data_IF_356097643744
#
_entry.id   IF_356097643744
#
_cell.length_a   1.000
_cell.length_b   1.000
_cell.length_c   1.000
_cell.angle_alpha   90.00
_cell.angle_beta   90.00
_cell.angle_gamma   90.00
#
_symmetry.space_group_name_H-M   'P 1'
#
loop_
_entity.id
_entity.type
_entity.pdbx_description
1 polymer ?
#
# COMPACT_ATOMS: atom_id res chain seq x y z
N UNK A 1 34.05 -25.08 13.63
CA UNK A 1 33.54 -25.15 12.01
C UNK A 1 33.20 -26.55 11.85
N UNK A 2 31.93 -27.23 12.39
CA UNK A 2 30.97 -28.76 12.25
C UNK A 2 29.74 -27.57 11.70
N UNK A 3 29.26 -26.98 11.93
CA UNK A 3 27.96 -26.75 11.92
C UNK A 3 27.51 -26.31 10.19
N UNK A 4 28.42 -26.02 9.72
CA UNK A 4 28.48 -25.69 8.33
C UNK A 4 27.87 -26.59 7.17
N UNK A 5 28.78 -27.68 8.19
CA UNK A 5 28.60 -29.18 6.99
C UNK A 5 26.91 -29.56 7.55
N UNK A 6 26.21 -29.58 8.39
CA UNK A 6 25.14 -30.57 9.25
C UNK A 6 24.07 -29.72 8.53
N UNK A 7 24.13 -28.18 8.50
CA UNK A 7 23.19 -27.13 7.50
C UNK A 7 23.26 -27.27 5.93
N UNK A 8 24.19 -27.74 5.54
CA UNK A 8 23.86 -28.33 3.82
C UNK A 8 23.35 -29.18 3.74
N UNK A 9 23.73 -30.71 4.92
CA UNK A 9 22.81 -31.64 4.80
C UNK A 9 21.11 -31.80 4.79
N UNK A 10 21.12 -30.92 5.63
CA UNK A 10 19.35 -30.49 5.92
C UNK A 10 18.87 -29.63 4.79
N UNK A 11 19.50 -28.61 4.36
CA UNK A 11 19.47 -27.74 2.84
C UNK A 11 18.64 -28.93 1.99
N UNK A 12 19.76 -29.98 1.82
CA UNK A 12 19.55 -30.57 0.60
C UNK A 12 18.57 -31.53 0.53
N UNK A 13 18.32 -31.97 1.58
CA UNK A 13 16.55 -32.67 1.91
C UNK A 13 15.70 -32.03 2.38
N UNK A 14 15.69 -30.96 2.89
CA UNK A 14 14.77 -29.92 2.39
C UNK A 14 14.34 -29.47 0.95
N UNK A 15 14.96 -29.30 0.55
CA UNK A 15 14.72 -28.85 -1.14
C UNK A 15 14.11 -30.03 -1.91
N UNK A 16 15.01 -31.73 -1.30
CA UNK A 16 14.11 -32.90 -1.86
C UNK A 16 13.05 -32.84 -2.04
N UNK A 17 12.59 -32.50 -0.76
CA UNK A 17 11.03 -32.91 0.10
C UNK A 17 10.70 -31.84 -0.50
N UNK A 18 10.75 -30.51 -0.66
CA UNK A 18 10.04 -29.09 -1.18
C UNK A 18 9.86 -29.42 -2.54
N UNK A 19 10.39 -30.02 -2.95
CA UNK A 19 10.40 -30.26 -4.67
C UNK A 19 9.32 -31.41 -4.78
N UNK A 20 9.40 -32.40 -3.71
CA UNK A 20 8.54 -33.54 -3.63
C UNK A 20 6.80 -32.99 -3.07
N UNK A 21 7.00 -32.06 -2.36
CA UNK A 21 5.59 -31.28 -1.88
C UNK A 21 4.80 -30.59 -2.30
N UNK A 22 5.27 -30.03 -3.11
CA UNK A 22 4.62 -29.33 -4.42
C UNK A 22 3.19 -29.94 -5.74
N UNK A 23 4.03 -31.34 -5.02
CA UNK A 23 2.89 -32.17 -6.33
C UNK A 23 2.11 -33.06 -5.36
N UNK A 24 2.02 -33.13 -3.84
CA UNK A 24 1.46 -33.86 -3.25
C UNK A 24 1.10 -33.78 -1.89
N UNK A 25 0.75 -32.41 -1.56
CA UNK A 25 0.81 -31.98 -0.46
C UNK A 25 -0.64 -32.53 0.99
N UNK A 26 -1.46 -33.70 0.14
CA UNK A 26 -2.20 -34.05 1.53
C UNK A 26 -1.55 -35.00 2.03
N UNK A 27 -0.68 -35.92 1.24
CA UNK A 27 -0.27 -37.29 1.82
C UNK A 27 1.10 -36.99 3.09
N UNK A 28 1.90 -35.72 2.49
CA UNK A 28 2.71 -34.87 3.50
C UNK A 28 2.01 -34.64 4.76
N UNK A 29 0.90 -34.05 4.75
CA UNK A 29 0.37 -33.75 6.35
C UNK A 29 -0.41 -35.05 6.81
N UNK A 30 -0.59 -36.14 5.96
CA UNK A 30 -0.16 -37.57 6.57
C UNK A 30 0.36 -38.17 7.44
N UNK A 31 1.70 -38.19 6.95
CA UNK A 31 3.11 -38.58 7.24
C UNK A 31 3.57 -37.12 8.66
N UNK A 32 3.73 -36.66 8.64
CA UNK A 32 3.54 -35.19 9.17
C UNK A 32 3.36 -35.48 10.43
N UNK A 33 1.71 -35.50 10.24
CA UNK A 33 1.03 -35.94 11.27
C UNK A 33 1.15 -36.80 11.99
N UNK A 34 1.40 -38.08 11.58
CA UNK A 34 1.22 -39.26 12.24
C UNK A 34 2.82 -38.70 12.97
N UNK A 35 3.92 -38.20 12.11
CA UNK A 35 5.71 -37.92 12.52
C UNK A 35 5.40 -37.41 14.20
N UNK A 36 4.37 -36.05 14.09
CA UNK A 36 4.07 -35.52 15.42
C UNK A 36 3.55 -36.09 16.46
N UNK A 37 2.78 -37.14 16.21
CA UNK A 37 2.25 -37.87 17.19
C UNK A 37 3.41 -39.05 17.91
N UNK A 38 4.03 -39.75 16.90
CA UNK A 38 4.64 -40.33 17.26
C UNK A 38 6.15 -39.80 17.79
N UNK A 39 5.87 -38.45 17.72
CA UNK A 39 7.55 -37.82 18.52
C UNK A 39 6.74 -37.67 19.86
N UNK A 40 5.95 -36.95 19.42
CA UNK A 40 5.07 -36.96 21.02
C UNK A 40 5.26 -37.62 21.97
N UNK A 41 4.78 -39.11 21.44
CA UNK A 41 4.59 -40.70 22.47
C UNK A 41 5.69 -40.98 22.56
N UNK A 42 6.99 -40.66 21.91
CA UNK A 42 8.18 -40.79 22.27
C UNK A 42 8.86 -39.79 23.97
N UNK A 43 8.65 -38.68 23.30
CA UNK A 43 8.58 -37.89 24.78
C UNK A 43 7.72 -38.29 25.90
N UNK A 44 7.16 -38.53 25.83
CA UNK A 44 6.29 -39.91 27.43
C UNK A 44 6.79 -40.63 27.27
N UNK A 45 7.06 -41.74 26.77
CA UNK A 45 7.92 -42.68 27.00
C UNK A 45 9.25 -42.84 27.53
N UNK A 46 10.30 -41.72 26.98
CA UNK A 46 11.14 -41.52 27.69
C UNK A 46 11.39 -40.68 29.01
N UNK A 47 10.30 -39.97 29.13
CA UNK A 47 9.92 -39.37 30.69
C UNK A 47 9.66 -40.88 31.84
N UNK A 48 8.93 -41.34 31.29
CA UNK A 48 8.33 -42.71 31.63
C UNK A 48 9.56 -43.64 32.18
N UNK A 49 10.07 -44.03 31.15
CA UNK A 49 11.38 -44.93 31.41
C UNK A 49 12.65 -44.44 32.33
N UNK A 50 12.53 -42.88 32.56
CA UNK A 50 13.38 -42.44 33.58
C UNK A 50 12.73 -42.70 35.22
N UNK A 51 11.62 -43.33 35.34
CA UNK A 51 10.80 -43.31 36.29
C UNK A 51 10.39 -42.09 37.02
N UNK A 52 10.42 -40.97 36.21
CA UNK A 52 10.43 -39.48 36.52
C UNK A 52 9.06 -39.45 37.31
N UNK A 53 8.70 -39.33 38.28
CA UNK A 53 7.77 -38.62 39.43
C UNK A 53 6.96 -37.71 38.43
N UNK A 54 5.75 -37.29 38.29
CA UNK A 54 4.88 -36.56 37.57
C UNK A 54 5.52 -35.21 38.21
N UNK A 55 5.62 -34.73 39.58
CA UNK A 55 5.94 -33.86 39.89
C UNK A 55 7.52 -33.06 39.25
N UNK A 56 8.35 -34.28 39.04
CA UNK A 56 9.61 -33.96 38.61
C UNK A 56 9.69 -33.72 37.28
N UNK A 57 8.76 -34.48 36.47
CA UNK A 57 8.70 -33.74 34.95
C UNK A 57 8.13 -32.58 34.58
N UNK A 58 7.02 -32.03 35.44
CA UNK A 58 6.02 -30.58 35.68
C UNK A 58 7.78 -29.16 36.14
N UNK A 59 8.55 -30.04 36.77
CA UNK A 59 9.72 -28.76 37.79
C UNK A 59 10.50 -28.97 36.64
N UNK A 60 10.74 -29.81 35.69
CA UNK A 60 12.59 -29.83 34.76
C UNK A 60 11.02 -29.12 33.48
N UNK A 61 10.06 -29.67 32.98
CA UNK A 61 9.77 -29.11 31.93
C UNK A 61 9.35 -27.43 32.19
N UNK A 62 9.23 -26.78 32.90
CA UNK A 62 9.05 -25.39 33.61
C UNK A 62 10.33 -24.79 33.76
N UNK A 63 11.39 -25.51 34.06
CA UNK A 63 12.87 -25.04 34.30
C UNK A 63 12.98 -24.60 32.44
N UNK A 64 13.18 -25.95 31.69
CA UNK A 64 13.43 -25.70 30.75
C UNK A 64 12.67 -24.69 29.67
N UNK A 65 11.19 -24.68 29.95
CA UNK A 65 10.57 -23.63 28.76
C UNK A 65 10.93 -22.01 29.48
N UNK A 66 11.28 -22.02 30.98
CA UNK A 66 11.69 -20.93 31.38
C UNK A 66 13.39 -20.43 31.17
N UNK A 67 14.15 -21.36 30.79
CA UNK A 67 15.35 -21.44 29.95
C UNK A 67 15.09 -20.74 28.71
N UNK A 68 14.50 -21.27 28.21
CA UNK A 68 14.65 -21.52 26.78
C UNK A 68 13.63 -20.18 25.89
N UNK A 69 13.01 -19.51 27.40
CA UNK A 69 11.70 -18.44 26.86
C UNK A 69 10.52 -18.95 26.20
N UNK A 70 10.97 -19.97 25.87
CA UNK A 70 9.51 -20.34 25.22
C UNK A 70 7.55 -20.24 26.14
N UNK A 71 8.04 -20.27 27.66
CA UNK A 71 7.09 -20.13 28.86
C UNK A 71 6.30 -18.88 28.62
N UNK A 72 7.59 -17.89 28.47
CA UNK A 72 7.06 -16.16 28.02
C UNK A 72 6.28 -15.83 26.63
N UNK A 73 7.52 -16.48 25.70
CA UNK A 73 6.91 -16.61 24.42
C UNK A 73 5.22 -17.50 24.11
N UNK A 74 4.78 -18.32 25.00
CA UNK A 74 3.61 -18.83 24.48
C UNK A 74 2.30 -17.90 25.73
N UNK A 75 2.88 -17.30 26.11
CA UNK A 75 1.56 -16.55 27.43
C UNK A 75 1.71 -15.01 27.05
N UNK A 76 2.42 -14.48 27.00
CA UNK A 76 2.87 -13.19 26.33
C UNK A 76 2.79 -13.31 24.49
N UNK A 77 3.21 -13.89 23.81
CA UNK A 77 3.67 -13.61 22.24
C UNK A 77 2.07 -13.88 21.22
N UNK A 78 1.72 -15.31 22.06
CA UNK A 78 0.45 -14.63 21.51
C UNK A 78 -0.58 -14.13 21.27
N UNK A 79 -0.88 -13.74 22.94
CA UNK A 79 -1.76 -12.25 22.53
C UNK A 79 -1.30 -11.03 22.31
N UNK A 80 0.00 -10.83 22.05
CA UNK A 80 0.86 -9.53 21.58
C UNK A 80 1.12 -9.71 19.65
N UNK A 81 0.84 -11.25 19.37
CA UNK A 81 0.77 -11.44 18.23
C UNK A 81 -0.53 -11.18 17.42
N UNK A 82 -1.29 -11.33 18.31
CA UNK A 82 -3.48 -11.46 18.27
C UNK A 82 -4.07 -9.69 18.49
N UNK A 83 -3.09 -9.38 19.21
CA UNK A 83 -3.28 -7.77 19.53
C UNK A 83 -2.53 -6.82 18.07
N UNK A 84 -1.22 -7.06 17.99
CA UNK A 84 -0.24 -6.16 16.57
C UNK A 84 -1.07 -6.67 14.81
N UNK A 85 -1.50 -7.82 15.21
CA UNK A 85 -2.56 -7.91 13.80
C UNK A 85 -3.57 -7.41 13.44
N UNK A 86 -4.08 -7.55 14.62
CA UNK A 86 -5.40 -6.63 14.36
C UNK A 86 -5.11 -5.00 14.30
N UNK A 87 -4.05 -4.37 15.18
CA UNK A 87 -3.40 -3.13 15.15
C UNK A 87 -3.26 -2.86 13.41
N UNK A 88 -1.74 -3.63 13.05
CA UNK A 88 -1.38 -3.86 11.65
C UNK A 88 -3.13 -3.60 10.98
N UNK A 89 -3.80 -4.51 10.58
CA UNK A 89 -4.99 -4.32 9.66
C UNK A 89 -5.67 -2.67 9.36
N UNK A 90 -5.66 -2.53 11.20
CA UNK A 90 -6.59 -1.22 10.93
C UNK A 90 -5.77 0.25 10.66
N UNK A 91 -4.39 0.09 10.55
CA UNK A 91 -3.51 0.89 10.06
C UNK A 91 -3.45 0.99 8.84
N UNK A 92 -3.63 -0.10 7.71
CA UNK A 92 -3.64 -0.59 6.41
C UNK A 92 -4.78 -0.14 6.00
N UNK A 93 -5.95 -0.18 6.70
CA UNK A 93 -7.28 0.47 6.19
C UNK A 93 -7.34 1.94 6.20
N UNK A 94 -7.04 2.66 7.15
CA UNK A 94 -7.11 3.94 7.40
C UNK A 94 -5.77 4.48 6.03
N UNK A 95 -4.73 3.65 5.96
CA UNK A 95 -3.68 4.03 4.42
C UNK A 95 -4.55 3.95 3.15
N UNK A 96 -5.61 2.72 3.42
CA UNK A 96 -5.87 2.47 1.63
C UNK A 96 -7.07 3.85 1.84
N UNK A 97 -7.72 4.59 2.51
CA UNK A 97 -8.64 5.34 2.63
C UNK A 97 -8.07 6.50 2.32
N UNK A 98 -7.02 6.77 3.00
CA UNK A 98 -5.82 7.82 2.71
C UNK A 98 -5.37 8.32 1.34
N UNK A 99 -4.66 6.76 0.75
CA UNK A 99 -4.43 6.71 -0.94
C UNK A 99 -5.65 6.94 -1.75
N UNK A 100 -7.37 6.61 -1.56
CA UNK A 100 -8.09 7.02 -2.13
C UNK A 100 -8.73 8.16 -1.89
N UNK A 101 -8.54 8.62 -1.00
CA UNK A 101 -8.94 9.98 -0.77
C UNK A 101 -7.84 11.09 -1.65
N UNK A 102 -6.25 10.99 -1.81
CA UNK A 102 -5.48 11.44 -2.10
C UNK A 102 -5.94 11.44 -3.98
N UNK A 103 -6.33 10.18 -4.22
CA UNK A 103 -6.25 9.82 -6.02
C UNK A 103 -7.38 10.59 -6.36
N UNK A 104 -8.83 11.01 -5.40
CA UNK A 104 -9.68 11.87 -5.65
C UNK A 104 -9.63 13.19 -5.92
N UNK A 105 -8.62 13.59 -4.73
CA UNK A 105 -7.79 14.81 -5.02
C UNK A 105 -7.68 15.55 -6.32
N UNK A 106 -6.52 14.46 -6.52
CA UNK A 106 -5.79 14.87 -7.58
C UNK A 106 -6.64 14.64 -9.01
N UNK A 107 -7.21 14.10 -9.69
CA UNK A 107 -8.40 14.09 -10.20
C UNK A 107 -9.17 15.35 -9.92
N UNK A 108 -9.66 15.94 -9.39
CA UNK A 108 -10.62 17.05 -8.75
C UNK A 108 -9.49 18.02 -8.96
N UNK A 109 -8.33 18.34 -8.78
CA UNK A 109 -6.98 19.04 -9.22
C UNK A 109 -7.24 19.20 -10.61
N UNK A 110 -6.93 18.94 -11.75
CA UNK A 110 -7.15 18.51 -13.23
C UNK A 110 -8.37 19.20 -14.00
N UNK A 111 -9.51 18.61 -13.49
CA UNK A 111 -10.45 19.78 -13.49
C UNK A 111 -11.12 21.09 -13.28
N UNK A 112 -10.30 21.77 -12.36
CA UNK A 112 -9.99 22.89 -12.36
C UNK A 112 -9.28 23.49 -12.97
N UNK A 113 -7.78 22.86 -13.11
CA UNK A 113 -7.18 23.37 -13.87
C UNK A 113 -7.80 23.77 -15.57
N UNK A 114 -8.31 22.39 -15.72
CA UNK A 114 -9.06 22.50 -17.28
C UNK A 114 -9.49 23.85 -17.07
N UNK A 115 -10.41 23.89 -16.20
CA UNK A 115 -12.20 25.00 -15.84
C UNK A 115 -11.43 26.08 -15.97
N UNK A 116 -9.86 26.64 -15.34
CA UNK A 116 -9.11 27.72 -15.64
C UNK A 116 -8.57 28.09 -16.49
N UNK A 117 -7.93 27.41 -17.21
CA UNK A 117 -7.48 27.28 -19.00
C UNK A 117 -8.43 28.00 -20.20
N UNK A 118 -9.72 27.35 -19.46
CA UNK A 118 -10.86 27.12 -20.55
C UNK A 118 -11.68 28.96 -20.20
N UNK A 119 -11.37 29.44 -19.04
CA UNK A 119 -12.09 30.77 -18.67
C UNK A 119 -11.01 31.55 -19.37
N UNK A 120 -9.73 31.59 -19.49
CA UNK A 120 -8.65 32.40 -19.83
C UNK A 120 -8.53 32.05 -21.40
N UNK A 121 -9.03 30.90 -22.14
CA UNK A 121 -9.08 31.59 -23.28
C UNK A 121 -10.52 32.06 -24.12
N UNK A 122 -11.59 31.92 -23.42
CA UNK A 122 -12.90 32.77 -23.36
C UNK A 122 -12.63 34.37 -22.92
N UNK A 123 -11.28 34.89 -22.05
CA UNK A 123 -10.87 36.01 -21.70
C UNK A 123 -10.23 36.76 -23.38
N UNK A 124 -9.24 35.84 -23.70
CA UNK A 124 -8.54 36.50 -24.48
C UNK A 124 -9.76 36.51 -25.86
N UNK A 125 -10.11 35.67 -26.67
CA UNK A 125 -11.26 35.70 -27.37
C UNK A 125 -12.37 36.88 -27.61
N UNK A 126 -12.83 37.18 -26.24
CA UNK A 126 -13.27 38.57 -25.70
C UNK A 126 -12.97 40.13 -26.56
N UNK A 127 -11.26 39.72 -26.04
CA UNK A 127 -10.17 41.08 -25.94
C UNK A 127 -10.44 40.86 -27.74
N UNK A 128 -9.83 40.23 -28.20
CA UNK A 128 -9.55 40.13 -29.81
C UNK A 128 -11.09 40.44 -30.44
N UNK A 129 -11.96 40.13 -30.24
CA UNK A 129 -13.46 40.48 -30.73
C UNK A 129 -13.68 42.60 -30.06
N UNK A 130 -13.28 42.77 -29.16
CA UNK A 130 -13.32 44.24 -28.91
C UNK A 130 -12.08 44.86 -29.63
N UNK A 131 -10.78 44.44 -29.62
CA UNK A 131 -9.95 44.88 -30.69
C UNK A 131 -10.47 44.65 -32.47
N UNK A 132 -11.04 43.85 -32.64
CA UNK A 132 -11.43 43.48 -34.03
C UNK A 132 -12.43 44.99 -34.42
N UNK A 133 -13.43 45.43 -33.40
CA UNK A 133 -14.42 46.33 -33.52
C UNK A 133 -14.05 47.20 -33.28
N UNK A 134 -12.82 47.83 -33.21
CA UNK A 134 -12.42 49.19 -32.41
C UNK A 134 -11.67 49.22 -34.08
N UNK A 135 -11.18 48.56 -34.70
CA UNK A 135 -10.54 48.50 -35.93
C UNK A 135 -11.09 48.91 -36.95
N UNK A 136 -12.52 48.29 -37.01
CA UNK A 136 -13.58 48.86 -37.93
C UNK A 136 -14.43 49.96 -37.85
N UNK A 137 -14.70 50.38 -36.77
CA UNK A 137 -14.57 51.71 -35.71
C UNK A 137 -14.07 52.68 -36.49
N UNK A 138 -12.99 52.80 -36.39
CA UNK A 138 -11.67 53.76 -36.83
C UNK A 138 -11.39 53.95 -38.27
N UNK A 139 -12.04 52.63 -39.17
CA UNK A 139 -11.79 52.53 -40.34
C UNK A 139 -12.98 53.57 -41.01
N UNK A 140 -14.47 53.50 -40.18
CA UNK A 140 -15.54 54.16 -40.61
C UNK A 140 -16.06 55.84 -40.08
N UNK A 141 -15.15 55.82 -38.91
CA UNK A 141 -15.11 57.20 -38.74
C UNK A 141 -14.53 58.24 -39.87
N UNK A 142 -13.29 57.91 -40.16
CA UNK A 142 -12.42 58.87 -41.31
C UNK A 142 -13.44 59.11 -42.62
N UNK A 143 -14.41 58.28 -43.41
CA UNK A 143 -15.28 58.74 -43.98
C UNK A 143 -16.26 59.63 -44.44
N UNK A 144 -17.16 59.99 -43.32
CA UNK A 144 -17.94 61.18 -43.41
C UNK A 144 -17.57 62.76 -42.85
N UNK A 145 -17.12 63.45 -43.36
CA UNK A 145 -16.99 64.84 -43.97
C UNK A 145 -17.98 65.01 -45.03
N UNK A 146 -19.07 66.12 -44.97
CA UNK A 146 -19.55 66.13 -45.51
C UNK A 146 -19.36 68.01 -45.91
N UNK A 147 -18.56 68.05 -47.29
CA UNK A 147 -18.31 69.19 -48.37
C UNK A 147 -19.86 70.22 -48.04
N UNK A 148 -20.06 71.36 -47.39
CA UNK A 148 -20.62 72.41 -47.73
C UNK A 148 -19.87 73.21 -48.21
N UNK A 149 -20.41 73.96 -49.77
CA UNK A 149 -20.32 74.87 -50.06
C UNK A 149 -20.75 76.32 -50.39
N UNK A 150 -20.35 77.48 -50.21
CA UNK A 150 -20.70 78.58 -50.79
C UNK A 150 -20.53 79.87 -50.29
N UNK A 151 -20.66 80.84 -50.84
CA UNK A 151 -21.14 82.32 -50.44
C UNK A 151 -20.05 83.18 -49.95
N UNK A 152 -18.26 83.67 -50.48
CA UNK A 152 -18.75 85.08 -50.96
C UNK A 152 -19.14 86.24 -50.08
N UNK A 153 -18.62 87.50 -50.46
CA UNK A 153 -19.12 88.52 -49.95
C UNK A 153 -17.98 89.02 -48.61
N UNK A 154 -16.77 90.53 -48.77
CA UNK A 154 -16.71 91.14 -49.80
C UNK A 154 -16.58 92.41 -49.33
N UNK A 155 -15.35 93.15 -49.51
CA UNK A 155 -14.73 95.16 -49.62
C UNK A 155 -15.13 95.65 -48.41
N UNK A 156 -14.09 96.01 -47.27
CA UNK A 156 -13.34 97.33 -47.96
C UNK A 156 -12.28 97.33 -46.53
#
# INVERSE_FOLDING_TARGET
MKFKNITRFFDKKEDEVRSILARHPVLYAMIGSIGIILLWRGIWMLADEYHMSSGASIAIGTVILLATGLFVSFFVGEEIIISGINEEKRIDEETEEEIRFQSISRVQMQWKLEGMLKTLDRRLERLEKKFGTMQSEQSNSVVHTPHTHGGKDGIK
#
